data_IF_571639639254
#
_entry.id   IF_571639639254
#
_cell.length_a   1.000
_cell.length_b   1.000
_cell.length_c   1.000
_cell.angle_alpha   90.00
_cell.angle_beta   90.00
_cell.angle_gamma   90.00
#
_symmetry.space_group_name_H-M   'P 1'
#
loop_
_entity.id
_entity.type
_entity.pdbx_description
1 polymer ?
#
# COMPACT_ATOMS: atom_id res chain seq x y z
N UNK A 1 9.36 -11.24 10.89
CA UNK A 1 9.40 -11.59 9.37
C UNK A 1 9.59 -12.89 8.57
N UNK A 2 8.50 -13.49 8.10
CA UNK A 2 8.52 -14.93 7.78
C UNK A 2 9.40 -14.63 6.18
N UNK A 3 9.94 -15.86 5.41
CA UNK A 3 10.49 -15.51 4.63
C UNK A 3 9.92 -15.12 3.21
N UNK A 4 8.43 -15.32 3.70
CA UNK A 4 7.15 -14.80 2.17
C UNK A 4 7.30 -13.50 2.12
N UNK A 5 7.19 -13.03 3.28
CA UNK A 5 7.20 -11.52 3.73
C UNK A 5 8.73 -10.81 3.12
N UNK A 6 9.85 -11.08 3.55
CA UNK A 6 10.74 -11.03 3.07
C UNK A 6 11.61 -11.02 1.67
N UNK A 7 10.73 -11.76 0.84
CA UNK A 7 10.61 -11.99 -0.68
C UNK A 7 9.75 -10.86 -1.23
N UNK A 8 8.76 -10.67 -0.83
CA UNK A 8 7.79 -9.45 -1.10
C UNK A 8 8.44 -7.75 -0.98
N UNK A 9 9.22 -8.08 0.23
CA UNK A 9 10.54 -6.90 0.52
C UNK A 9 11.02 -6.92 -0.79
N UNK A 10 11.52 -7.95 -0.95
CA UNK A 10 13.10 -7.78 -2.11
C UNK A 10 12.05 -7.90 -3.38
N UNK A 11 11.57 -7.99 -3.93
CA UNK A 11 10.54 -7.51 -5.18
C UNK A 11 10.36 -6.19 -5.24
N UNK A 12 9.37 -5.51 -4.42
CA UNK A 12 9.25 -4.35 -4.38
C UNK A 12 10.46 -3.28 -4.30
N UNK A 13 11.86 -3.44 -3.46
CA UNK A 13 12.84 -3.27 -3.62
C UNK A 13 13.35 -2.99 -5.27
N UNK A 14 13.48 -4.42 -5.72
CA UNK A 14 13.73 -4.51 -7.29
C UNK A 14 13.07 -3.47 -8.26
N UNK A 15 12.03 -3.43 -7.93
CA UNK A 15 10.85 -2.51 -8.77
C UNK A 15 10.98 -1.10 -8.30
N UNK A 16 11.22 -0.47 -7.12
CA UNK A 16 12.07 0.91 -7.34
C UNK A 16 13.20 1.39 -7.47
N UNK A 17 14.22 0.01 -7.20
CA UNK A 17 15.42 0.32 -7.29
C UNK A 17 16.17 1.34 -8.38
N UNK A 18 15.92 1.80 -9.21
CA UNK A 18 16.82 2.95 -10.05
C UNK A 18 15.55 4.34 -10.50
N UNK A 19 14.31 3.79 -9.55
CA UNK A 19 12.96 5.33 -10.07
C UNK A 19 13.16 5.79 -8.45
N UNK A 20 13.74 6.80 -8.37
CA UNK A 20 13.84 7.76 -7.93
C UNK A 20 12.04 8.28 -7.71
N UNK A 21 11.31 8.59 -7.95
CA UNK A 21 10.23 8.91 -8.77
C UNK A 21 9.21 7.66 -7.15
N UNK A 22 9.20 6.66 -7.94
CA UNK A 22 8.50 5.60 -7.13
C UNK A 22 9.44 5.64 -6.34
N UNK A 23 10.17 5.24 -5.42
CA UNK A 23 10.99 5.09 -4.10
C UNK A 23 10.24 6.56 -3.60
N UNK A 24 10.42 7.46 -4.24
CA UNK A 24 9.25 8.53 -2.79
C UNK A 24 7.97 8.48 -3.00
N UNK A 25 7.00 7.72 -4.22
CA UNK A 25 5.64 7.17 -3.58
C UNK A 25 5.93 6.49 -2.71
N UNK A 26 6.67 5.38 -2.55
CA UNK A 26 6.62 4.06 -2.01
C UNK A 26 6.60 4.66 -0.43
N UNK A 27 7.51 5.18 -0.22
CA UNK A 27 8.02 5.65 1.21
C UNK A 27 6.84 6.56 1.61
N UNK A 28 5.98 7.80 0.78
CA UNK A 28 4.98 8.54 1.34
C UNK A 28 4.23 7.78 1.12
N UNK A 29 3.37 6.51 0.81
CA UNK A 29 2.80 5.87 1.25
C UNK A 29 2.93 4.77 2.38
N UNK A 30 4.08 4.21 2.58
CA UNK A 30 4.07 3.68 3.66
C UNK A 30 4.32 4.37 5.25
N UNK A 31 4.32 6.16 4.96
CA UNK A 31 3.99 6.93 5.89
C UNK A 31 2.54 6.96 5.88
N UNK A 32 1.73 7.03 5.47
CA UNK A 32 0.47 7.23 5.22
C UNK A 32 -0.46 5.82 5.54
N UNK A 33 0.62 4.99 5.26
CA UNK A 33 0.10 3.50 6.17
C UNK A 33 0.06 3.13 7.58
N UNK A 34 1.38 3.57 7.90
CA UNK A 34 1.81 3.65 9.43
C UNK A 34 0.77 4.80 9.98
N UNK A 35 0.53 6.06 9.55
CA UNK A 35 -0.14 7.12 9.91
C UNK A 35 -1.66 6.55 10.51
N UNK A 36 -2.69 5.43 8.98
CA UNK A 36 -3.58 5.26 9.01
C UNK A 36 -3.77 3.86 10.19
N UNK A 37 -2.64 3.10 10.32
CA UNK A 37 -2.45 1.77 11.20
C UNK A 37 -2.71 2.60 12.95
N UNK A 38 -1.82 3.93 13.14
CA UNK A 38 -1.76 4.44 14.60
C UNK A 38 -3.26 5.05 14.34
N UNK A 39 -3.90 5.47 13.90
CA UNK A 39 -4.72 6.61 14.21
C UNK A 39 -6.13 5.17 15.25
N UNK A 40 -6.43 5.66 16.36
CA UNK A 40 -7.22 4.68 16.90
C UNK A 40 -8.82 5.26 16.64
N UNK A 41 -8.76 6.32 16.08
CA UNK A 41 -10.25 7.24 15.82
C UNK A 41 -11.24 6.12 15.66
N UNK A 42 -12.18 5.59 16.59
CA UNK A 42 -12.97 4.43 16.59
C UNK A 42 -14.52 5.01 15.60
N UNK A 43 -13.85 5.82 14.47
CA UNK A 43 -14.89 6.05 13.17
C UNK A 43 -14.35 6.42 12.23
N UNK A 44 -13.23 5.43 12.27
CA UNK A 44 -12.64 5.34 10.68
C UNK A 44 -13.33 3.94 10.61
N UNK A 45 -13.79 3.43 8.99
CA UNK A 45 -14.68 2.11 8.61
C UNK A 45 -13.41 1.30 8.65
N UNK A 46 -12.11 1.87 9.02
CA UNK A 46 -11.03 0.38 8.55
C UNK A 46 -10.74 0.97 7.38
N UNK A 47 -11.29 1.53 6.39
CA UNK A 47 -10.92 1.73 5.27
C UNK A 47 -10.13 2.93 4.87
N UNK A 48 -9.09 3.15 4.48
CA UNK A 48 -8.49 3.91 3.46
C UNK A 48 -8.78 4.21 1.98
N UNK A 49 -8.90 5.07 1.20
CA UNK A 49 -9.30 5.34 -0.02
C UNK A 49 -7.99 6.72 -0.65
N UNK A 50 -7.16 5.92 -1.79
CA UNK A 50 -6.21 6.71 -2.37
C UNK A 50 -6.64 7.34 -3.24
N UNK A 51 -6.57 8.68 -3.83
CA UNK A 51 -5.82 9.06 -5.04
C UNK A 51 -5.84 8.12 -6.12
N UNK A 52 -6.68 8.37 -7.38
CA UNK A 52 -6.53 8.03 -8.66
C UNK A 52 -5.00 8.14 -9.43
N UNK A 53 -4.35 7.11 -9.39
CA UNK A 53 -2.85 6.79 -10.07
C UNK A 53 -2.79 5.93 -11.00
N UNK A 54 -1.98 5.99 -11.71
CA UNK A 54 -1.77 5.12 -12.82
C UNK A 54 -1.23 3.94 -12.33
N UNK A 55 -1.44 2.55 -14.00
CA UNK A 55 -1.30 1.48 -13.48
C UNK A 55 -0.26 1.04 -12.43
N UNK A 56 1.03 1.82 -13.15
CA UNK A 56 2.31 1.04 -12.57
C UNK A 56 2.31 1.41 -10.78
N UNK A 57 1.87 2.71 -10.31
CA UNK A 57 1.80 3.26 -9.24
C UNK A 57 0.85 2.14 -8.33
N UNK A 58 -0.11 2.28 -8.92
CA UNK A 58 -1.72 1.27 -8.22
C UNK A 58 -0.88 -0.22 -7.49
N UNK A 59 0.80 -0.82 -9.11
CA UNK A 59 0.82 -2.12 -9.25
C UNK A 59 1.76 -1.81 -8.05
N UNK A 60 2.32 -0.95 -7.73
CA UNK A 60 3.59 -0.54 -6.15
C UNK A 60 3.22 -0.68 -5.09
N UNK A 61 1.61 0.01 -5.38
CA UNK A 61 1.19 0.30 -3.44
C UNK A 61 -0.06 -0.85 -3.61
N UNK A 62 0.08 -1.69 -4.28
CA UNK A 62 -0.50 -3.13 -4.28
C UNK A 62 0.59 -3.76 -3.37
N UNK A 63 1.54 -4.19 -4.09
CA UNK A 63 2.66 -4.98 -3.52
C UNK A 63 3.37 -4.06 -2.08
N UNK A 64 3.09 -3.14 -1.67
CA UNK A 64 2.80 -2.12 -0.40
C UNK A 64 2.18 -2.66 0.25
N UNK A 65 0.87 -2.78 -0.19
CA UNK A 65 0.04 -3.19 0.84
C UNK A 65 -0.11 -4.63 0.98
N UNK A 66 -0.07 -5.63 0.00
CA UNK A 66 0.59 -7.24 0.67
C UNK A 66 1.46 -7.35 1.84
N UNK A 67 2.77 -6.15 1.77
CA UNK A 67 3.84 -6.39 2.69
C UNK A 67 3.08 -5.87 4.35
N UNK A 68 2.46 -4.76 4.19
CA UNK A 68 1.39 -4.63 5.56
C UNK A 68 0.55 -5.73 5.79
N UNK A 69 -0.04 -6.22 5.16
CA UNK A 69 -1.00 -7.62 4.86
C UNK A 69 -2.48 -6.66 5.02
N UNK A 70 -2.38 -5.72 4.36
CA UNK A 70 -4.41 -4.95 3.78
C UNK A 70 -4.83 -5.87 3.21
N UNK A 71 -6.45 -5.79 3.46
CA UNK A 71 -7.38 -6.26 2.03
C UNK A 71 -7.10 -5.16 1.07
N UNK A 72 -6.71 -5.33 -0.25
CA UNK A 72 -7.09 -4.09 -1.30
C UNK A 72 -7.60 -4.50 -2.78
N UNK A 73 -7.91 -3.45 -3.53
CA UNK A 73 -8.61 -3.33 -4.72
C UNK A 73 -8.45 -2.33 -5.25
N UNK A 74 -8.55 -2.20 -6.57
CA UNK A 74 -8.87 -1.50 -7.26
C UNK A 74 -9.74 -1.82 -7.95
N UNK A 75 -10.25 -0.11 -7.56
CA UNK A 75 -11.76 0.45 -7.82
C UNK A 75 -12.16 1.24 -8.90
N UNK A 76 -13.07 1.26 -9.79
CA UNK A 76 -12.93 2.74 -10.70
C UNK A 76 -12.49 2.45 -12.09
N UNK A 77 -12.78 3.57 -13.16
CA UNK A 77 -12.09 2.89 -14.50
C UNK A 77 -11.33 4.76 -14.66
N UNK A 78 -10.73 3.94 -16.02
CA UNK A 78 -9.65 5.28 -16.64
C UNK A 78 -8.90 5.61 -15.90
N UNK A 79 -8.96 7.48 -15.55
CA UNK A 79 -8.25 7.90 -14.68
C UNK A 79 -8.83 8.59 -13.32
N UNK A 80 -9.92 7.74 -13.02
CA UNK A 80 -10.21 7.89 -11.75
C UNK A 80 -10.23 5.98 -11.18
N UNK A 81 -9.63 5.30 -11.61
CA UNK A 81 -9.66 4.52 -11.36
C UNK A 81 -8.11 4.28 -10.03
N UNK A 82 -8.07 4.05 -8.86
CA UNK A 82 -7.59 4.30 -7.62
C UNK A 82 -7.34 2.92 -6.90
N UNK A 83 -7.12 3.05 -5.55
CA UNK A 83 -6.72 1.73 -4.34
C UNK A 83 -7.70 1.61 -3.90
N UNK A 84 -8.48 0.98 -3.27
CA UNK A 84 -8.57 0.97 -1.67
C UNK A 84 -7.87 0.03 -0.47
N UNK A 85 -7.69 0.06 0.94
CA UNK A 85 -7.13 -0.41 1.84
C UNK A 85 -8.15 -0.64 2.52
N UNK A 86 -8.40 -1.63 3.33
CA UNK A 86 -9.35 -2.26 4.47
C UNK A 86 -8.44 -2.95 5.61
N UNK A 87 -7.91 -2.81 6.73
CA UNK A 87 -7.51 -2.95 7.94
C UNK A 87 -8.30 -4.57 7.93
N UNK A 88 -7.78 -5.78 7.91
CA UNK A 88 -8.02 -7.21 8.25
C UNK A 88 -6.80 -8.06 9.29
N UNK A 89 -7.23 -8.85 9.98
CA UNK A 89 -6.21 -9.81 11.10
C UNK A 89 -5.10 -9.74 10.69
N UNK A 90 -4.79 -10.16 9.42
CA UNK A 90 -3.33 -10.07 8.49
C UNK A 90 -2.77 -8.24 8.72
N UNK A 91 -3.21 -7.60 8.85
CA UNK A 91 -2.60 -6.13 8.77
C UNK A 91 -1.62 -6.29 9.88
N UNK A 92 -0.52 -5.48 10.13
CA UNK A 92 0.15 -5.39 11.19
C UNK A 92 1.73 -4.15 10.53
N UNK A 93 1.97 -3.69 11.76
CA UNK A 93 3.08 -2.65 10.98
C UNK A 93 4.88 -3.32 11.75
N UNK A 94 4.98 -4.72 10.76
CA UNK A 94 6.10 -5.51 11.06
C UNK A 94 6.00 -6.69 12.06
#
# INVERSE_FOLDING_TARGET
MSVTEFAMVEELAFLVKDNLRCKHLVLSMEETFLNFLQDDSSHSDGILELQPMDAYNRLLLHRLADIFGFSHVSIGEGANRHLILERCPETSMY
#
